data_IF_656164683506
#
_entry.id   IF_656164683506
#
_cell.length_a   1.000
_cell.length_b   1.000
_cell.length_c   1.000
_cell.angle_alpha   90.00
_cell.angle_beta   90.00
_cell.angle_gamma   90.00
#
_symmetry.space_group_name_H-M   'P 1'
#
loop_
_entity.id
_entity.type
_entity.pdbx_description
1 polymer ?
#
# COMPACT_ATOMS: atom_id res chain seq x y z
N UNK A 1 20.76 30.31 -3.05
CA UNK A 1 20.96 28.75 -2.87
C UNK A 1 19.85 27.95 -3.50
N UNK A 2 20.12 27.49 -4.37
CA UNK A 2 19.27 26.19 -5.45
C UNK A 2 18.53 25.42 -4.41
N UNK A 3 17.20 25.29 -4.27
CA UNK A 3 16.12 24.70 -3.12
C UNK A 3 16.78 23.14 -3.82
N UNK A 4 16.81 22.52 -3.24
CA UNK A 4 17.03 20.91 -3.11
C UNK A 4 15.08 20.35 -3.73
N UNK A 5 15.11 19.59 -4.62
CA UNK A 5 14.21 19.16 -5.22
C UNK A 5 13.90 17.73 -3.92
N UNK A 6 12.55 18.27 -3.32
CA UNK A 6 12.34 17.33 -2.56
C UNK A 6 11.08 16.76 -2.78
N UNK A 7 11.11 15.15 -2.68
CA UNK A 7 9.69 14.16 -2.70
C UNK A 7 9.53 13.81 -1.04
N UNK A 8 8.37 14.02 -1.12
CA UNK A 8 7.19 13.73 0.08
C UNK A 8 6.48 12.77 -0.42
N UNK A 9 6.33 11.51 0.74
CA UNK A 9 5.63 10.29 0.51
C UNK A 9 5.18 10.15 1.83
N UNK A 10 3.49 9.60 1.88
CA UNK A 10 3.37 9.36 2.77
C UNK A 10 2.78 7.95 3.23
N UNK A 11 2.82 7.04 4.08
CA UNK A 11 1.66 5.60 4.54
C UNK A 11 0.20 6.70 4.47
N UNK A 12 -0.87 5.83 4.36
CA UNK A 12 -2.08 5.94 4.65
C UNK A 12 -2.36 6.02 5.89
N UNK A 13 -2.96 4.78 6.54
CA UNK A 13 -3.68 4.13 7.38
C UNK A 13 -2.37 4.16 8.29
N UNK A 14 -3.33 5.60 9.60
CA UNK A 14 -2.55 5.69 10.74
C UNK A 14 -1.36 6.89 10.74
N UNK A 15 -1.38 7.21 9.19
CA UNK A 15 -0.20 7.82 9.16
C UNK A 15 -0.82 9.58 8.89
N UNK A 16 -1.57 8.84 7.31
CA UNK A 16 -2.07 10.51 6.78
C UNK A 16 -3.36 10.54 7.42
N UNK A 17 -4.34 9.55 7.05
CA UNK A 17 -5.51 8.82 7.19
C UNK A 17 -5.68 9.63 8.91
N UNK A 18 -7.34 9.95 9.59
CA UNK A 18 -7.43 9.91 10.53
C UNK A 18 -8.24 8.54 11.36
N UNK A 19 -8.65 9.16 12.24
CA UNK A 19 -9.16 7.86 13.00
C UNK A 19 -10.46 7.13 12.16
N UNK A 20 -11.19 7.56 11.65
CA UNK A 20 -12.09 7.28 10.63
C UNK A 20 -11.82 6.44 9.38
N UNK A 21 -10.30 6.16 9.06
CA UNK A 21 -9.41 6.06 7.97
C UNK A 21 -9.81 6.66 6.80
N UNK A 22 -10.24 8.62 7.01
CA UNK A 22 -10.43 9.09 5.91
C UNK A 22 -9.34 10.47 5.99
N UNK A 23 -9.21 10.73 5.16
CA UNK A 23 -8.87 12.17 4.90
C UNK A 23 -9.63 13.27 4.97
N UNK A 24 -8.89 14.38 5.87
CA UNK A 24 -10.20 15.04 6.67
C UNK A 24 -9.98 16.26 5.43
N UNK A 25 -11.03 17.25 5.48
CA UNK A 25 -10.81 18.25 4.48
C UNK A 25 -9.69 19.24 5.02
N UNK A 26 -9.17 19.47 6.30
CA UNK A 26 -8.41 20.50 6.23
C UNK A 26 -6.76 19.49 5.78
N UNK A 27 -6.61 18.66 5.91
CA UNK A 27 -5.21 17.64 4.93
C UNK A 27 -5.22 18.01 3.91
N UNK A 28 -6.64 17.85 3.08
CA UNK A 28 -6.91 17.37 1.43
C UNK A 28 -6.77 19.63 0.89
N UNK A 29 -6.87 20.40 1.71
CA UNK A 29 -6.75 21.94 1.58
C UNK A 29 -5.05 22.34 1.72
N UNK A 30 -4.70 21.48 2.69
CA UNK A 30 -2.85 21.69 2.99
C UNK A 30 -2.28 21.43 1.83
N UNK A 31 -2.53 19.72 1.73
CA UNK A 31 -2.09 19.32 0.46
C UNK A 31 -2.42 19.89 -1.01
N UNK A 32 -3.10 20.43 -1.30
CA UNK A 32 -3.21 20.84 -2.27
C UNK A 32 -2.76 22.24 -2.32
N UNK A 33 -2.16 22.75 -1.40
CA UNK A 33 -1.55 24.09 -1.18
C UNK A 33 -0.17 23.81 -0.83
N UNK A 34 0.12 22.96 -0.28
CA UNK A 34 2.15 22.48 -0.51
C UNK A 34 2.14 22.39 -2.39
N UNK A 35 1.36 21.61 -3.19
CA UNK A 35 1.36 20.64 -4.15
C UNK A 35 1.22 21.96 -5.39
N UNK A 36 0.69 23.00 -4.82
CA UNK A 36 0.66 24.35 -5.84
C UNK A 36 2.12 25.23 -5.58
N UNK A 37 2.67 25.09 -4.18
CA UNK A 37 3.55 25.50 -4.22
C UNK A 37 4.60 25.02 -5.08
N UNK A 38 4.44 23.77 -5.36
CA UNK A 38 5.62 22.80 -5.97
C UNK A 38 6.08 21.31 -5.52
N UNK A 39 5.31 21.20 -4.19
CA UNK A 39 5.77 19.78 -3.14
C UNK A 39 5.54 18.93 -4.67
N UNK A 40 6.27 17.79 -4.52
CA UNK A 40 6.24 16.44 -5.55
C UNK A 40 6.36 15.72 -4.30
N UNK A 41 4.66 15.68 -3.98
CA UNK A 41 3.90 14.42 -3.06
C UNK A 41 3.40 13.16 -3.76
N UNK A 42 3.48 11.84 -3.11
CA UNK A 42 3.03 10.79 -2.90
C UNK A 42 2.29 10.63 -2.05
N UNK A 43 1.58 9.06 -2.05
CA UNK A 43 1.78 8.13 -0.88
C UNK A 43 2.15 6.53 -1.17
N UNK A 44 2.19 5.70 -0.06
CA UNK A 44 2.57 4.89 -0.24
C UNK A 44 2.04 4.24 0.36
N UNK A 45 0.77 2.41 -0.04
CA UNK A 45 -0.10 2.34 0.89
C UNK A 45 0.06 0.85 0.62
N UNK A 46 -0.70 0.28 1.32
CA UNK A 46 -1.23 -1.81 1.34
C UNK A 46 -2.32 -1.65 0.24
N UNK A 47 -3.28 -0.35 0.27
CA UNK A 47 -4.35 0.04 -0.10
C UNK A 47 -3.93 -0.28 -1.97
N UNK A 48 -5.78 -1.02 -2.44
CA UNK A 48 -5.89 -1.11 -3.62
C UNK A 48 -5.91 0.04 -4.60
N UNK A 49 -5.58 0.56 -5.57
CA UNK A 49 -6.42 1.81 -6.59
C UNK A 49 -7.48 2.07 -6.25
N UNK A 50 -8.11 1.22 -6.14
CA UNK A 50 -9.78 1.39 -6.15
C UNK A 50 -10.27 2.43 -4.37
N UNK A 51 -9.52 1.87 -3.75
CA UNK A 51 -9.53 2.98 -2.59
C UNK A 51 -8.66 3.72 -2.51
N UNK A 52 -7.64 4.13 -2.64
CA UNK A 52 -6.68 5.25 -2.97
C UNK A 52 -7.33 6.47 -3.72
N UNK A 53 -8.15 6.32 -4.80
CA UNK A 53 -8.73 7.34 -5.75
C UNK A 53 -10.13 7.37 -5.07
N UNK A 54 -10.82 6.92 -4.07
CA UNK A 54 -11.68 7.00 -3.75
C UNK A 54 -11.33 8.47 -1.99
N UNK A 55 -10.45 8.02 -1.37
CA UNK A 55 -9.86 8.64 -0.36
C UNK A 55 -9.23 9.89 -0.84
N UNK A 56 -7.93 9.85 -2.09
CA UNK A 56 -7.77 10.87 -2.25
C UNK A 56 -8.31 11.61 -3.70
N UNK A 57 -9.47 11.41 -3.37
CA UNK A 57 -10.52 12.62 -4.63
C UNK A 57 -10.58 13.76 -4.36
N UNK A 58 -9.88 14.66 -3.13
CA UNK A 58 -9.73 15.88 -3.09
C UNK A 58 -8.25 16.35 -2.96
N UNK A 59 -7.42 15.67 -3.32
CA UNK A 59 -5.74 16.36 -3.25
C UNK A 59 -5.44 16.39 -5.17
N UNK A 60 -5.09 17.28 -5.49
CA UNK A 60 -4.46 16.97 -6.82
C UNK A 60 -3.72 16.79 -6.96
N UNK A 61 -3.66 15.03 -7.27
CA UNK A 61 -2.57 14.52 -7.04
C UNK A 61 -1.64 14.83 -8.19
N UNK A 62 -0.49 14.90 -8.53
CA UNK A 62 0.42 15.10 -9.52
C UNK A 62 1.30 13.63 -10.06
N UNK A 63 1.39 12.96 -9.22
CA UNK A 63 2.69 11.74 -8.61
C UNK A 63 1.97 10.53 -9.05
N UNK A 64 1.98 9.20 -9.62
CA UNK A 64 1.13 8.44 -9.25
C UNK A 64 1.56 7.48 -7.79
N UNK A 65 0.48 7.11 -7.17
CA UNK A 65 0.44 6.15 -6.05
C UNK A 65 1.02 5.29 -5.96
N UNK A 66 1.98 5.09 -4.78
CA UNK A 66 2.76 3.12 -4.39
C UNK A 66 1.17 2.64 -4.05
N UNK A 67 0.64 1.88 -4.93
CA UNK A 67 -0.46 1.17 -4.30
C UNK A 67 0.13 -0.15 -3.96
N UNK A 68 -0.24 -1.28 -3.04
CA UNK A 68 -0.66 -2.71 -3.06
C UNK A 68 0.98 -3.17 -2.35
N UNK A 69 1.60 -2.33 -1.42
CA UNK A 69 2.95 -2.25 -0.88
C UNK A 69 3.87 -2.14 -1.80
N UNK A 70 3.55 -1.68 -2.98
CA UNK A 70 4.52 -1.19 -4.03
C UNK A 70 4.33 -2.25 -5.03
N UNK A 71 3.08 -3.43 -4.97
CA UNK A 71 2.86 -4.22 -6.53
C UNK A 71 2.94 -3.53 -7.54
N UNK A 72 2.24 -2.16 -7.52
CA UNK A 72 1.79 -1.57 -8.79
C UNK A 72 1.85 0.39 -7.95
N UNK A 73 2.10 0.62 -9.46
CA UNK A 73 1.76 2.36 -9.15
C UNK A 73 0.71 2.56 -9.99
N UNK A 74 -0.01 3.44 -9.25
CA UNK A 74 -1.45 3.65 -10.31
C UNK A 74 -1.50 5.62 -9.85
N UNK A 75 -1.56 6.25 -11.48
CA UNK A 75 -1.94 7.45 -11.71
C UNK A 75 -3.37 8.03 -11.09
N UNK A 76 -3.72 9.11 -10.83
CA UNK A 76 -4.34 9.30 -10.62
C UNK A 76 -5.54 10.85 -11.90
N UNK A 77 -4.90 10.96 -13.05
CA UNK A 77 -5.22 11.60 -13.99
C UNK A 77 -5.42 11.19 -15.26
N UNK A 78 -4.36 9.62 -15.23
CA UNK A 78 -5.01 8.89 -16.50
C UNK A 78 -5.55 7.62 -16.06
N UNK A 79 -5.78 7.09 -14.89
CA UNK A 79 -6.10 5.82 -14.46
C UNK A 79 -4.98 4.44 -14.60
N UNK A 80 -4.20 5.13 -15.06
CA UNK A 80 -3.32 3.86 -15.82
C UNK A 80 -2.37 3.42 -14.39
N UNK A 81 -2.42 1.60 -14.70
CA UNK A 81 -1.39 0.88 -13.93
C UNK A 81 -0.37 1.02 -14.62
N UNK A 82 1.02 0.99 -13.68
CA UNK A 82 2.95 1.06 -14.50
C UNK A 82 3.60 0.48 -13.28
N UNK A 83 4.79 0.37 -13.67
CA UNK A 83 5.71 -0.81 -12.73
C UNK A 83 5.60 -1.37 -12.44
N UNK A 84 3.93 -2.92 -12.52
CA UNK A 84 4.15 -3.93 -11.54
C UNK A 84 5.32 -4.83 -11.01
N UNK A 85 5.14 -5.48 -10.26
CA UNK A 85 5.73 -6.12 -9.77
C UNK A 85 5.15 -7.53 -9.52
N UNK A 86 4.92 -8.43 -10.50
CA UNK A 86 4.68 -9.94 -10.94
C UNK A 86 4.86 -10.93 -9.57
N UNK A 87 4.52 -11.44 -9.25
CA UNK A 87 4.24 -12.97 -8.99
C UNK A 87 5.22 -13.56 -9.87
N UNK A 88 6.07 -14.35 -9.67
CA UNK A 88 6.67 -15.36 -10.93
C UNK A 88 5.37 -16.21 -11.02
N UNK A 89 4.65 -16.81 -12.47
CA UNK A 89 3.71 -17.92 -12.87
C UNK A 89 4.00 -18.90 -12.28
N UNK A 90 5.47 -19.90 -11.80
CA UNK A 90 5.53 -20.72 -11.38
C UNK A 90 5.50 -20.77 -9.61
N UNK A 91 5.79 -19.56 -9.77
CA UNK A 91 5.31 -19.69 -7.69
C UNK A 91 4.08 -19.23 -7.37
N UNK A 92 3.07 -18.26 -8.40
CA UNK A 92 1.85 -18.39 -8.46
C UNK A 92 1.10 -20.02 -8.35
N UNK A 93 1.63 -20.65 -9.15
CA UNK A 93 1.22 -21.79 -9.16
C UNK A 93 1.17 -23.33 -7.58
N UNK A 94 2.37 -22.66 -7.92
CA UNK A 94 3.00 -23.07 -6.15
C UNK A 94 1.87 -22.88 -4.81
N UNK A 95 1.77 -21.76 -4.75
CA UNK A 95 1.23 -20.80 -4.17
C UNK A 95 -0.30 -21.36 -4.11
N UNK A 96 -0.64 -21.53 -5.19
CA UNK A 96 -2.29 -22.25 -5.16
C UNK A 96 -2.56 -23.70 -5.02
N UNK A 97 -1.39 -24.35 -5.54
CA UNK A 97 -1.52 -25.53 -4.61
C UNK A 97 -0.92 -25.84 -3.25
N UNK A 98 -0.24 -24.61 -2.63
CA UNK A 98 -0.35 -24.78 -1.20
C UNK A 98 -1.60 -24.10 -0.61
N UNK A 99 -2.67 -23.07 -0.89
CA UNK A 99 -4.06 -22.90 -0.79
C UNK A 99 -4.89 -24.43 -0.82
N UNK A 100 -4.42 -24.82 -2.27
CA UNK A 100 -5.38 -26.24 -2.25
C UNK A 100 -5.36 -27.27 -1.74
N UNK A 101 -4.22 -27.34 -0.94
CA UNK A 101 -3.64 -28.76 0.01
C UNK A 101 -3.94 -28.63 1.08
N UNK A 102 -4.07 -27.66 1.78
CA UNK A 102 -5.31 -27.17 3.13
C UNK A 102 -6.48 -26.56 2.76
N UNK A 103 -6.74 -26.71 1.91
CA UNK A 103 -8.40 -26.79 1.63
C UNK A 103 -8.52 -25.57 2.67
N UNK A 104 -8.28 -24.37 1.61
CA UNK A 104 -8.31 -23.03 2.53
C UNK A 104 -7.88 -22.56 1.16
N UNK A 105 -9.61 -21.38 1.49
CA UNK A 105 -9.80 -20.36 0.08
C UNK A 105 -8.80 -19.48 0.60
N UNK A 106 -8.40 -18.80 -0.48
CA UNK A 106 -7.58 -17.55 -1.15
C UNK A 106 -8.17 -16.66 -2.13
N UNK A 107 -8.39 -15.38 -1.90
CA UNK A 107 -8.27 -14.37 -2.98
C UNK A 107 -6.95 -14.19 -4.04
N UNK A 108 -7.05 -14.58 -5.42
CA UNK A 108 -6.36 -14.01 -6.44
C UNK A 108 -6.35 -13.06 -6.92
N UNK A 109 -5.83 -11.99 -7.17
CA UNK A 109 -5.55 -10.27 -7.12
C UNK A 109 -4.51 -10.17 -8.82
N UNK A 110 -4.93 -10.35 -9.84
CA UNK A 110 -4.22 -10.39 -10.84
C UNK A 110 -4.59 -8.97 -11.77
N UNK A 111 -3.51 -8.13 -12.61
CA UNK A 111 -3.87 -6.96 -13.30
C UNK A 111 -4.31 -6.85 -14.33
N UNK A 112 -5.86 -6.60 -14.27
CA UNK A 112 -6.53 -6.38 -15.91
C UNK A 112 -5.80 -5.41 -16.62
N UNK A 113 -6.80 -5.09 -17.73
CA UNK A 113 -6.83 -4.02 -18.24
C UNK A 113 -6.35 -2.76 -17.87
N UNK A 114 -7.47 -2.28 -17.53
CA UNK A 114 -7.64 -1.17 -16.40
C UNK A 114 -8.05 -1.34 -15.17
N UNK A 115 -7.99 -2.95 -14.46
CA UNK A 115 -8.39 -2.84 -13.29
C UNK A 115 -7.89 -3.90 -12.80
N UNK A 116 -7.64 -3.53 -11.43
CA UNK A 116 -7.06 -5.47 -10.54
C UNK A 116 -8.48 -6.32 -10.37
N UNK A 117 -8.08 -7.31 -10.92
CA UNK A 117 -9.35 -8.64 -11.02
C UNK A 117 -9.01 -9.10 -9.75
N UNK A 118 -10.06 -9.71 -9.32
CA UNK A 118 -9.82 -10.48 -8.11
C UNK A 118 -11.02 -11.44 -8.00
N UNK A 119 -10.26 -12.90 -8.29
CA UNK A 119 -11.01 -14.48 -8.08
C UNK A 119 -10.60 -14.80 -7.14
N UNK A 120 -10.57 -15.68 -6.69
CA UNK A 120 -10.98 -17.17 -5.82
C UNK A 120 -10.68 -18.12 -6.27
N UNK A 121 -9.72 -19.02 -5.26
CA UNK A 121 -9.61 -20.60 -5.51
C UNK A 121 -10.34 -21.29 -3.89
N UNK A 122 -10.84 -22.08 -3.90
CA UNK A 122 -11.65 -22.98 -2.80
C UNK A 122 -12.99 -22.15 -2.41
N UNK A 123 -13.72 -23.15 -1.53
CA UNK A 123 -14.71 -22.26 -0.82
C UNK A 123 -15.10 -21.16 0.01
N UNK A 124 -15.00 -19.68 -0.57
CA UNK A 124 -15.23 -18.91 0.43
C UNK A 124 -16.43 -19.28 1.84
N UNK A 125 -15.47 -18.55 2.62
CA UNK A 125 -16.63 -18.48 3.83
C UNK A 125 -17.51 -17.14 3.73
N UNK A 126 -18.74 -17.03 4.56
CA UNK A 126 -19.42 -15.84 5.15
C UNK A 126 -18.70 -14.16 4.90
N UNK A 127 -17.06 -14.55 6.24
CA UNK A 127 -16.52 -13.52 6.18
C UNK A 127 -16.17 -13.24 4.98
N UNK A 128 -15.56 -14.23 4.02
CA UNK A 128 -14.88 -13.60 2.82
C UNK A 128 -15.78 -13.09 1.59
N UNK A 129 -16.92 -14.04 1.75
CA UNK A 129 -17.95 -13.22 0.64
C UNK A 129 -18.12 -12.01 0.86
N UNK A 130 -18.71 -11.51 2.42
CA UNK A 130 -18.85 -10.27 2.95
C UNK A 130 -18.16 -9.17 2.71
N UNK A 131 -16.39 -9.57 3.12
CA UNK A 131 -15.43 -8.72 2.60
C UNK A 131 -15.66 -8.13 1.19
N UNK A 132 -15.78 -9.56 -0.10
CA UNK A 132 -15.81 -9.30 -1.43
C UNK A 132 -17.09 -8.08 -1.86
N UNK A 133 -18.44 -8.79 -1.33
CA UNK A 133 -19.13 -7.72 -1.51
C UNK A 133 -19.22 -6.15 -0.68
N UNK A 134 -18.77 -5.92 0.30
CA UNK A 134 -18.23 -4.78 0.67
C UNK A 134 -17.67 -4.12 -0.05
N UNK A 135 -16.57 -4.20 -0.93
CA UNK A 135 -15.81 -3.95 -1.63
C UNK A 135 -15.88 -3.88 -3.23
N UNK A 136 -17.16 -4.60 -3.78
CA UNK A 136 -17.64 -4.42 -5.36
C UNK A 136 -17.86 -3.52 -5.57
N UNK A 137 -18.32 -2.82 -7.26
CA UNK A 137 -18.41 -1.82 -7.42
C UNK A 137 -17.65 -0.74 -7.47
N UNK A 138 -16.49 -0.95 -7.58
CA UNK A 138 -15.26 0.14 -8.09
C UNK A 138 -14.59 -0.23 -8.87
N UNK A 139 -14.93 0.87 -10.54
CA UNK A 139 -13.92 0.78 -11.46
C UNK A 139 -12.34 0.34 -11.38
N UNK A 140 -11.83 0.21 -10.32
CA UNK A 140 -10.26 -0.04 -10.44
C UNK A 140 -10.02 -1.22 -9.79
N UNK A 141 -11.46 -1.92 -9.17
CA UNK A 141 -11.36 -3.33 -8.73
C UNK A 141 -12.67 -4.41 -9.03
N UNK A 142 -12.57 -5.12 -9.35
CA UNK A 142 -13.76 -6.40 -10.14
C UNK A 142 -13.35 -7.64 -9.27
N UNK A 143 -14.21 -8.05 -8.39
CA UNK A 143 -14.62 -9.41 -7.67
C UNK A 143 -15.03 -10.08 -9.18
N UNK A 144 -14.79 -11.12 -9.89
CA UNK A 144 -14.84 -11.77 -10.39
C UNK A 144 -15.74 -13.45 -10.23
N UNK A 145 -16.01 -13.42 -8.37
CA UNK A 145 -16.46 -14.53 -7.45
C UNK A 145 -16.25 -15.99 -8.71
N UNK A 146 -15.43 -16.16 -9.30
CA UNK A 146 -15.20 -17.27 -9.90
C UNK A 146 -13.85 -18.08 -9.48
N UNK A 147 -14.33 -19.68 -9.49
CA UNK A 147 -12.70 -20.28 -9.05
C UNK A 147 -11.90 -20.52 -10.19
N UNK A 148 -12.14 -19.58 -11.31
CA UNK A 148 -11.46 -20.28 -12.70
C UNK A 148 -10.20 -19.26 -12.38
N UNK A 149 -9.14 -19.52 -12.47
CA UNK A 149 -7.99 -18.95 -12.29
C UNK A 149 -7.34 -19.34 -13.31
N UNK A 150 -7.29 -18.78 -14.67
CA UNK A 150 -6.85 -19.05 -15.84
C UNK A 150 -5.04 -18.55 -15.78
N UNK A 151 -4.40 -19.55 -16.87
CA UNK A 151 -3.16 -19.25 -16.60
C UNK A 151 -2.32 -17.69 -17.26
N UNK A 152 -3.28 -17.00 -17.48
CA UNK A 152 -2.95 -15.82 -18.39
C UNK A 152 -3.15 -14.98 -17.54
N UNK A 153 -4.35 -15.31 -16.22
CA UNK A 153 -4.43 -14.60 -14.92
C UNK A 153 -3.15 -14.70 -14.25
N UNK A 154 -2.80 -15.98 -14.09
CA UNK A 154 -1.25 -16.19 -13.24
C UNK A 154 -0.02 -15.48 -13.86
N UNK A 155 0.10 -15.23 -14.95
CA UNK A 155 1.68 -14.56 -15.45
C UNK A 155 1.26 -12.85 -15.12
N UNK A 156 -0.24 -12.49 -14.59
CA UNK A 156 -0.02 -11.29 -14.19
C UNK A 156 -0.47 -10.62 -12.56
N UNK A 157 -0.05 -11.85 -12.13
CA UNK A 157 -0.56 -11.87 -10.30
C UNK A 157 0.23 -10.77 -9.48
N UNK A 158 -0.11 -10.17 -8.72
CA UNK A 158 0.51 -8.75 -7.70
C UNK A 158 -0.49 -9.59 -6.63
N UNK A 159 -0.63 -10.33 -6.22
CA UNK A 159 -1.06 -10.72 -4.46
C UNK A 159 -2.03 -11.73 -4.54
N UNK A 160 -1.59 -12.46 -3.93
CA UNK A 160 -2.48 -13.63 -3.02
C UNK A 160 -3.06 -13.43 -1.24
N UNK A 161 -4.32 -13.50 -1.04
CA UNK A 161 -4.62 -12.52 -0.01
C UNK A 161 -5.93 -13.19 0.61
N UNK A 162 -5.45 -13.95 1.59
CA UNK A 162 -6.50 -14.70 2.98
C UNK A 162 -6.65 -14.51 3.99
N UNK A 163 -7.80 -14.67 4.32
CA UNK A 163 -8.28 -14.23 6.04
C UNK A 163 -9.03 -15.80 6.48
N UNK A 164 -8.04 -16.49 7.51
CA UNK A 164 -8.60 -17.63 8.14
C UNK A 164 -8.08 -17.50 9.68
N UNK A 165 -8.05 -18.32 10.42
CA UNK A 165 -8.18 -18.45 11.61
C UNK A 165 -6.65 -18.69 12.02
N UNK A 166 -6.09 -17.69 13.08
CA UNK A 166 -4.87 -17.50 12.88
C UNK A 166 -3.68 -19.38 13.19
N UNK A 167 -4.36 -19.79 13.45
CA UNK A 167 -3.59 -21.43 13.70
C UNK A 167 -3.02 -21.60 11.97
N UNK A 168 -4.51 -21.67 11.04
CA UNK A 168 -4.33 -22.26 9.46
C UNK A 168 -3.19 -20.95 9.19
N UNK A 169 -3.01 -19.54 9.00
CA UNK A 169 -2.55 -18.52 8.32
C UNK A 169 -1.10 -19.10 8.96
N UNK A 170 -0.83 -19.23 10.38
CA UNK A 170 0.27 -19.73 10.97
C UNK A 170 1.11 -20.64 10.68
N UNK A 171 0.65 -21.55 9.43
CA UNK A 171 1.22 -22.98 9.27
C UNK A 171 1.13 -22.44 7.52
N UNK A 172 0.62 -22.10 6.83
CA UNK A 172 0.66 -21.17 5.53
C UNK A 172 1.80 -19.83 5.68
N UNK A 173 1.72 -19.16 6.26
CA UNK A 173 2.75 -18.08 6.50
C UNK A 173 4.42 -18.86 6.49
N UNK A 174 4.60 -19.88 7.46
CA UNK A 174 5.99 -21.06 7.88
C UNK A 174 5.84 -20.94 6.19
N UNK A 175 5.44 -21.56 5.89
CA UNK A 175 5.44 -23.10 4.14
C UNK A 175 5.47 -21.96 3.41
N UNK A 176 5.25 -20.68 2.84
CA UNK A 176 5.24 -20.01 1.83
C UNK A 176 6.28 -19.00 1.89
N UNK A 177 6.87 -18.64 3.40
CA UNK A 177 7.94 -18.20 3.39
C UNK A 177 9.41 -18.97 3.03
N UNK A 178 8.93 -19.96 3.07
CA UNK A 178 10.19 -20.62 2.06
C UNK A 178 10.52 -21.02 1.08
N UNK A 179 9.40 -20.01 0.17
CA UNK A 179 9.70 -19.76 -1.16
C UNK A 179 10.45 -18.96 -1.76
N UNK A 180 11.53 -18.88 -2.36
CA UNK A 180 11.98 -18.00 -2.44
C UNK A 180 11.82 -16.86 -3.73
N UNK A 181 11.78 -15.22 -3.48
CA UNK A 181 11.43 -14.48 -4.22
C UNK A 181 9.90 -14.42 -3.63
N UNK A 182 9.11 -14.24 -2.84
CA UNK A 182 8.11 -14.27 -1.92
C UNK A 182 7.95 -13.43 -0.91
N UNK A 183 7.16 -12.63 -0.61
CA UNK A 183 7.15 -11.86 0.23
C UNK A 183 5.93 -12.00 0.78
N UNK A 184 5.44 -12.94 2.17
CA UNK A 184 4.30 -12.88 2.68
C UNK A 184 4.82 -12.46 3.74
N UNK A 185 3.16 -11.68 3.87
CA UNK A 185 3.05 -10.82 4.98
C UNK A 185 2.00 -10.94 6.08
N UNK A 186 2.29 -11.23 7.38
CA UNK A 186 1.28 -11.80 8.55
C UNK A 186 0.60 -10.45 9.28
N UNK A 187 -0.77 -10.67 9.52
CA UNK A 187 -0.90 -9.50 10.64
C UNK A 187 -2.60 -10.39 11.13
N UNK A 188 -2.65 -10.22 12.68
CA UNK A 188 -2.98 -10.76 13.14
C UNK A 188 -4.40 -9.88 13.34
N UNK A 189 -5.84 -10.64 14.12
CA UNK A 189 -6.96 -9.73 14.27
C UNK A 189 -7.43 -8.48 13.38
N UNK A 190 -7.60 -8.66 12.32
CA UNK A 190 -7.43 -7.54 11.64
C UNK A 190 -9.11 -7.81 11.55
N UNK A 191 -9.81 -8.80 11.35
CA UNK A 191 -11.36 -8.93 11.22
C UNK A 191 -11.88 -9.49 12.33
N UNK A 192 -11.34 -9.46 13.33
CA UNK A 192 -11.94 -9.93 14.60
C UNK A 192 -10.90 -10.87 15.33
N UNK A 193 -11.22 -11.30 16.38
CA UNK A 193 -10.39 -12.31 17.11
C UNK A 193 -10.80 -13.76 16.73
N UNK A 194 -9.43 -14.04 16.64
CA UNK A 194 -8.97 -15.14 16.00
C UNK A 194 -8.63 -15.63 14.53
N UNK A 195 -9.37 -13.48 13.56
CA UNK A 195 -8.99 -13.95 12.34
C UNK A 195 -7.85 -13.28 11.77
N UNK A 196 -6.61 -13.95 11.17
CA UNK A 196 -5.78 -13.40 10.84
C UNK A 196 -5.79 -13.32 9.29
N UNK A 197 -4.60 -12.36 8.91
CA UNK A 197 -4.74 -11.87 7.50
C UNK A 197 -3.27 -12.44 6.61
N UNK A 198 -2.77 -13.52 5.69
CA UNK A 198 -2.22 -13.18 5.01
C UNK A 198 -1.71 -12.43 3.61
N UNK A 199 -1.09 -11.94 3.27
CA UNK A 199 -1.20 -11.35 2.10
C UNK A 199 0.13 -11.76 1.44
N UNK A 200 0.28 -11.86 0.13
CA UNK A 200 1.47 -12.68 -0.34
C UNK A 200 1.85 -12.22 -1.65
N UNK A 201 3.09 -11.18 -1.58
CA UNK A 201 3.47 -10.49 -2.98
C UNK A 201 4.99 -10.92 -3.46
N UNK A 202 4.92 -10.77 -4.57
CA UNK A 202 6.59 -11.07 -5.11
C UNK A 202 7.43 -10.24 -4.32
N UNK A 203 8.89 -10.75 -3.63
CA UNK A 203 9.65 -9.90 -2.82
C UNK A 203 10.06 -8.67 -3.84
N UNK A 204 9.94 -8.60 -4.96
CA UNK A 204 9.91 -7.33 -5.47
C UNK A 204 9.27 -6.29 -5.34
N UNK A 205 7.96 -6.68 -5.14
CA UNK A 205 7.37 -5.67 -4.14
C UNK A 205 7.85 -5.24 -2.88
N UNK A 206 7.88 -3.82 -3.00
CA UNK A 206 8.70 -3.02 -1.59
C UNK A 206 8.33 -1.95 -2.26
N UNK A 207 7.43 -0.80 -0.86
CA UNK A 207 7.37 0.17 -0.69
C UNK A 207 8.35 1.86 -0.72
N UNK A 208 10.05 0.85 -0.41
CA UNK A 208 11.22 1.61 -0.67
C UNK A 208 11.46 1.62 -2.16
N UNK A 209 11.11 0.28 -2.94
CA UNK A 209 12.20 -0.08 -3.85
C UNK A 209 10.82 1.22 -4.95
N UNK A 210 10.03 1.78 -4.56
CA UNK A 210 9.02 2.24 -5.74
C UNK A 210 9.28 3.75 -4.87
N UNK A 211 9.29 3.54 -3.67
CA UNK A 211 9.79 5.38 -3.54
C UNK A 211 11.19 5.98 -4.17
N UNK A 212 12.22 4.84 -4.15
CA UNK A 212 13.40 5.59 -4.32
C UNK A 212 13.65 5.65 -6.27
N UNK A 213 12.85 4.69 -6.97
CA UNK A 213 12.16 4.69 -8.28
C UNK A 213 11.32 6.13 -8.91
N UNK A 214 10.67 6.65 -7.99
CA UNK A 214 9.61 7.52 -8.02
C UNK A 214 11.02 9.06 -7.74
N UNK A 215 11.45 9.15 -6.65
CA UNK A 215 12.84 9.90 -6.26
C UNK A 215 13.68 9.89 -7.61
N UNK A 216 14.40 9.00 -8.41
CA UNK A 216 14.74 9.08 -9.46
C UNK A 216 14.14 9.46 -10.31
N UNK A 217 12.97 9.02 -10.40
CA UNK A 217 12.43 9.73 -11.73
C UNK A 217 11.94 11.07 -11.78
N UNK A 218 11.80 11.96 -10.75
CA UNK A 218 11.66 13.06 -10.53
C UNK A 218 12.69 13.88 -10.47
N UNK A 219 13.90 13.57 -10.39
CA UNK A 219 15.50 13.84 -9.51
C UNK A 219 15.46 14.52 -8.65
N UNK A 220 14.44 14.11 -7.75
CA UNK A 220 15.02 14.30 -5.92
C UNK A 220 15.98 14.47 -5.38
N UNK A 221 16.69 15.49 -4.80
CA UNK A 221 18.03 15.94 -3.82
C UNK A 221 17.38 15.17 -2.41
N UNK A 222 15.86 15.44 -1.66
CA UNK A 222 15.88 15.12 -0.47
C UNK A 222 14.59 14.28 -1.00
N UNK A 223 14.30 13.03 0.03
CA UNK A 223 13.15 12.60 0.17
C UNK A 223 13.04 12.29 1.51
N UNK A 224 11.51 13.11 2.02
CA UNK A 224 10.91 12.84 2.76
C UNK A 224 9.55 11.37 2.78
N UNK A 225 9.79 10.76 4.07
CA UNK A 225 8.83 10.12 4.26
C UNK A 225 8.18 10.21 5.58
N UNK A 226 6.54 9.99 5.44
CA UNK A 226 6.02 9.91 7.17
C UNK A 226 5.68 8.18 7.06
N UNK A 227 5.54 7.70 8.09
CA UNK A 227 4.98 6.41 8.41
C UNK A 227 4.86 6.31 10.36
N UNK A 228 3.78 5.09 10.50
CA UNK A 228 3.88 4.34 11.70
C UNK A 228 3.75 3.31 12.21
N UNK A 229 4.03 2.22 11.37
CA UNK A 229 4.24 1.09 11.22
C UNK A 229 5.41 -0.05 10.82
N UNK A 230 5.54 -1.27 11.15
CA UNK A 230 6.86 -1.92 10.54
C UNK A 230 6.73 -2.11 9.39
N UNK A 231 5.48 -1.98 8.44
CA UNK A 231 5.66 -2.22 7.24
C UNK A 231 6.23 -0.57 6.15
N UNK A 232 6.55 0.59 6.90
CA UNK A 232 6.99 1.78 6.46
C UNK A 232 8.61 1.86 6.78
N UNK A 233 8.99 0.73 7.77
CA UNK A 233 10.58 0.82 8.10
C UNK A 233 11.55 0.67 7.09
N UNK A 234 10.80 0.29 5.90
CA UNK A 234 12.26 -0.07 4.92
C UNK A 234 12.08 0.70 4.03
N UNK A 235 10.49 1.62 4.27
CA UNK A 235 10.83 3.30 3.21
C UNK A 235 11.70 4.15 3.75
N UNK A 236 11.07 4.74 5.45
CA UNK A 236 11.89 5.41 6.22
C UNK A 236 13.21 5.23 6.15
N UNK A 237 14.24 3.59 5.89
CA UNK A 237 15.38 3.93 6.13
C UNK A 237 16.28 3.92 4.96
N UNK A 238 15.56 4.73 3.51
CA UNK A 238 16.05 4.86 2.39
C UNK A 238 16.15 6.07 2.84
N UNK A 239 15.22 6.88 2.95
CA UNK A 239 14.82 8.52 2.92
C UNK A 239 15.88 9.59 3.23
N UNK A 240 15.86 10.46 3.16
CA UNK A 240 16.51 11.83 3.63
C UNK A 240 16.23 12.18 4.96
N UNK A 241 15.42 12.28 4.82
CA UNK A 241 14.48 12.18 6.24
C UNK A 241 13.56 11.53 6.56
N UNK A 242 13.41 11.13 7.86
CA UNK A 242 12.46 9.55 8.20
C UNK A 242 11.48 10.56 9.40
N UNK A 243 10.06 10.53 8.97
CA UNK A 243 8.99 11.37 10.31
C UNK A 243 8.16 10.14 10.65
N UNK A 244 8.54 10.23 11.88
CA UNK A 244 7.25 9.18 12.41
C UNK A 244 6.17 10.05 12.87
N UNK A 245 5.16 9.56 13.31
CA UNK A 245 3.46 10.47 14.02
C UNK A 245 3.56 9.64 15.38
N UNK A 246 2.76 10.33 16.04
CA UNK A 246 2.98 10.50 17.38
C UNK A 246 2.55 8.75 17.86
N UNK A 247 1.72 8.17 17.25
CA UNK A 247 1.21 7.15 17.63
C UNK A 247 1.49 5.91 17.02
N UNK A 248 2.25 6.35 16.01
CA UNK A 248 3.29 5.27 15.28
C UNK A 248 3.79 4.20 16.63
N UNK A 249 4.17 2.98 16.54
CA UNK A 249 4.83 2.28 17.13
C UNK A 249 6.44 2.81 17.69
N UNK A 250 6.82 1.85 18.95
CA UNK A 250 7.89 2.72 19.37
C UNK A 250 9.24 2.29 18.60
N UNK A 251 9.13 1.02 17.56
CA UNK A 251 10.57 1.32 16.75
C UNK A 251 10.11 1.80 15.65
N UNK A 252 9.25 2.39 15.56
CA UNK A 252 9.00 3.34 14.30
C UNK A 252 9.58 5.22 14.63
N UNK A 253 9.15 5.14 15.86
CA UNK A 253 9.69 6.65 16.42
C UNK A 253 11.09 6.46 16.77
N UNK A 254 11.61 5.43 17.42
CA UNK A 254 12.51 5.51 17.79
C UNK A 254 13.74 5.72 16.70
N UNK A 255 13.38 4.96 15.39
CA UNK A 255 14.25 5.43 13.97
C UNK A 255 14.39 6.41 13.64
N UNK A 256 12.98 6.88 13.23
CA UNK A 256 13.10 8.46 13.10
C UNK A 256 13.61 9.66 13.03
N UNK A 257 13.86 10.96 12.42
CA UNK A 257 14.66 11.62 12.40
C UNK A 257 13.89 12.87 13.32
N UNK A 258 12.57 12.85 13.19
CA UNK A 258 11.66 13.43 13.80
C UNK A 258 10.45 12.76 13.99
N UNK A 259 9.38 13.24 15.05
CA UNK A 259 8.46 12.81 15.82
C UNK A 259 7.49 13.91 15.28
N UNK A 260 5.86 14.01 14.81
CA UNK A 260 5.45 15.08 14.79
C UNK A 260 4.12 14.38 15.45
N UNK A 261 2.94 15.20 15.48
CA UNK A 261 2.05 15.04 16.27
C UNK A 261 1.02 13.77 15.82
N UNK A 262 -0.21 13.51 16.34
CA UNK A 262 -1.05 12.28 15.98
C UNK A 262 -1.41 12.53 14.21
N UNK A 263 -1.37 11.29 14.22
CA UNK A 263 -2.15 11.62 12.85
C UNK A 263 -3.88 11.59 12.68
N UNK A 264 -4.79 12.22 13.95
CA UNK A 264 -5.51 12.56 14.08
C UNK A 264 -6.08 14.33 14.27
N UNK A 265 -4.72 15.27 13.87
CA UNK A 265 -4.33 16.25 14.45
C UNK A 265 -4.44 17.02 12.67
N UNK A 266 -4.29 16.35 11.50
CA UNK A 266 -3.64 16.82 10.40
C UNK A 266 -1.94 17.04 9.93
N UNK A 267 -1.09 16.50 11.12
CA UNK A 267 0.14 17.07 11.32
C UNK A 267 1.20 16.84 10.37
N UNK A 268 0.38 15.47 9.49
CA UNK A 268 1.23 15.25 7.86
C UNK A 268 0.94 16.38 7.11
N UNK A 269 0.09 16.38 6.78
CA UNK A 269 -0.12 17.62 5.87
C UNK A 269 -0.22 19.45 6.05
N UNK A 270 0.04 19.07 7.69
CA UNK A 270 0.45 20.62 8.08
C UNK A 270 2.29 20.42 8.37
N UNK A 271 3.32 19.65 8.20
CA UNK A 271 4.34 19.35 8.17
C UNK A 271 4.78 19.85 7.10
N UNK A 272 4.49 19.11 5.52
CA UNK A 272 4.51 18.69 4.39
C UNK A 272 4.43 20.79 4.11
N UNK A 273 3.12 21.28 4.47
CA UNK A 273 3.06 22.60 4.33
C UNK A 273 3.87 23.68 4.39
N UNK A 274 4.68 23.83 5.63
CA UNK A 274 5.01 24.50 6.41
C UNK A 274 6.82 24.45 5.97
N UNK A 275 7.41 22.72 5.51
CA UNK A 275 8.34 22.71 5.18
C UNK A 275 9.06 23.20 3.69
N UNK A 276 7.60 23.58 2.73
CA UNK A 276 7.74 23.69 1.19
C UNK A 276 7.39 25.17 1.44
N UNK A 277 6.87 26.15 2.77
CA UNK A 277 6.53 27.33 3.09
C UNK A 277 8.12 27.93 3.22
N UNK A 278 8.69 27.42 3.97
CA UNK A 278 10.07 27.88 4.63
C UNK A 278 10.98 27.55 3.88
N UNK A 279 10.92 26.71 3.03
CA UNK A 279 11.57 26.71 1.62
C UNK A 279 11.83 27.48 0.99
N UNK A 280 10.38 28.21 0.26
CA UNK A 280 10.13 29.04 -0.37
C UNK A 280 11.18 30.34 -0.03
N UNK A 281 10.93 30.44 1.50
CA UNK A 281 11.36 31.78 2.16
C UNK A 281 12.86 31.89 2.27
N UNK A 282 13.49 31.38 2.14
CA UNK A 282 14.85 31.20 2.35
C UNK A 282 15.58 31.07 0.95
#
# INVERSE_FOLDING_TARGET
>A
MKRPKTLYVSDLDGTLLGAASELSDASAQMLNQAISLGADFTIATARTPATVSRLLKKVDMKLPAIAMTGAVRWDFNTHDYSKPKFIDPEQAEELLAIYRRHNLPVFHYSLGENAVEVRHCGDLSDLERKFADDRSGSAFKRFMLSDDISSASLERTLLFYSMQPTAQVERLYREISAIEGINPVFYHDIFGPDVALLEVFSEAASKASAVQSIADEVGAERVVVFGDNVNDIPMMQTATHAVAVENAIDRVREMADEVIGCNTSDCVARWILNDIADTINH
#
